data_IF_249154363958
#
_entry.id   IF_249154363958
#
_cell.length_a   1.000
_cell.length_b   1.000
_cell.length_c   1.000
_cell.angle_alpha   90.00
_cell.angle_beta   90.00
_cell.angle_gamma   90.00
#
_symmetry.space_group_name_H-M   'P 1'
#
loop_
_entity.id
_entity.type
_entity.pdbx_description
1 polymer ?
#
# COMPACT_ATOMS: atom_id res chain seq x y z
N UNK A 1 1.17 -20.06 9.29
CA UNK A 1 1.41 -18.99 9.91
C UNK A 1 2.37 -17.70 9.27
N UNK A 2 2.10 -16.58 9.04
CA UNK A 2 2.69 -15.38 8.83
C UNK A 2 3.33 -14.84 10.37
N UNK A 3 4.23 -13.98 10.04
CA UNK A 3 4.22 -13.10 11.50
C UNK A 3 2.82 -12.24 11.55
N UNK A 4 2.90 -11.98 13.44
CA UNK A 4 1.66 -11.55 14.02
C UNK A 4 1.84 -9.66 13.34
N UNK A 5 0.96 -9.57 13.18
CA UNK A 5 0.57 -8.21 13.12
C UNK A 5 1.39 -6.73 13.83
N UNK A 6 1.36 -7.89 15.05
CA UNK A 6 2.41 -6.39 15.96
C UNK A 6 3.91 -6.59 15.39
N UNK A 7 4.29 -7.86 14.86
CA UNK A 7 5.91 -8.00 14.51
C UNK A 7 6.00 -7.20 13.17
N UNK A 8 5.11 -7.38 12.08
CA UNK A 8 4.53 -6.29 10.97
C UNK A 8 5.27 -4.98 11.07
N UNK A 9 3.90 -4.86 12.63
CA UNK A 9 4.13 -3.15 12.12
C UNK A 9 5.56 -2.55 13.00
N UNK A 10 5.87 -3.72 13.97
CA UNK A 10 7.40 -3.10 14.61
C UNK A 10 8.46 -2.71 13.03
N UNK A 11 8.40 -3.91 12.22
CA UNK A 11 9.03 -3.66 11.34
C UNK A 11 9.22 -2.91 10.36
N UNK A 12 7.60 -2.81 9.23
CA UNK A 12 7.74 -1.51 8.36
C UNK A 12 6.53 -0.67 9.22
N UNK A 13 6.46 -0.35 10.45
CA UNK A 13 6.02 1.17 10.92
C UNK A 13 4.36 0.77 10.97
N UNK A 14 3.57 1.39 11.82
CA UNK A 14 2.09 1.30 11.78
C UNK A 14 1.10 1.57 10.73
N UNK A 15 1.98 3.12 9.85
CA UNK A 15 1.50 3.58 9.20
C UNK A 15 1.69 3.05 8.08
N UNK A 16 2.55 2.52 7.74
CA UNK A 16 2.96 1.85 6.70
C UNK A 16 1.71 0.17 6.21
N UNK A 17 2.09 -0.43 7.16
CA UNK A 17 0.93 -1.46 7.78
C UNK A 17 -0.34 -0.86 6.97
N UNK A 18 -0.90 0.09 7.60
CA UNK A 18 -2.20 0.69 7.46
C UNK A 18 -2.50 0.97 6.16
N UNK A 19 -1.40 1.45 5.10
CA UNK A 19 -1.55 1.66 3.74
C UNK A 19 -1.50 0.56 2.99
N UNK A 20 -0.72 -0.37 3.61
CA UNK A 20 -0.60 -1.87 2.48
C UNK A 20 -2.07 -2.34 3.08
N UNK A 21 -2.79 -2.06 4.24
CA UNK A 21 -4.01 -2.77 4.30
C UNK A 21 -5.03 -2.29 3.64
N UNK A 22 -5.16 -0.84 3.20
CA UNK A 22 -6.20 -0.36 2.84
C UNK A 22 -5.78 -0.46 1.12
N UNK A 23 -4.66 -0.65 0.31
CA UNK A 23 -4.41 -1.01 -0.98
C UNK A 23 -5.13 -2.40 -0.89
N UNK A 24 -4.84 -3.09 -0.11
CA UNK A 24 -5.75 -4.79 -0.24
C UNK A 24 -7.01 -4.54 -0.39
N UNK A 25 -7.26 -3.43 0.90
CA UNK A 25 -8.87 -3.57 0.44
C UNK A 25 -9.52 -2.89 -0.81
N UNK A 26 -9.07 -2.16 -1.27
CA UNK A 26 -9.57 -1.22 -2.60
C UNK A 26 -9.25 -2.10 -3.91
N UNK A 27 -8.51 -2.86 -4.03
CA UNK A 27 -8.11 -3.79 -4.64
C UNK A 27 -9.28 -4.67 -5.35
N UNK A 28 -9.46 -4.84 -6.73
CA UNK A 28 -10.28 -5.40 -7.10
C UNK A 28 -9.88 -7.00 -7.61
N UNK A 29 -10.51 -7.87 -8.17
CA UNK A 29 -10.33 -9.46 -8.29
C UNK A 29 -9.22 -9.61 -8.97
N UNK A 30 -8.30 -8.52 -9.91
CA UNK A 30 -7.57 -8.53 -10.65
C UNK A 30 -6.52 -7.54 -10.08
N UNK A 31 -6.79 -7.14 -8.89
CA UNK A 31 -5.45 -6.60 -8.27
C UNK A 31 -5.25 -4.95 -8.75
N UNK A 32 -6.24 -4.08 -9.24
CA UNK A 32 -6.48 -2.93 -9.87
C UNK A 32 -7.07 -1.97 -8.94
N UNK A 33 -6.46 -1.06 -8.31
CA UNK A 33 -6.61 -0.37 -7.48
C UNK A 33 -6.89 1.29 -8.48
N UNK A 34 -8.04 1.60 -7.95
CA UNK A 34 -7.84 3.51 -8.55
C UNK A 34 -8.06 4.43 -7.44
N UNK A 35 -6.99 5.23 -7.31
CA UNK A 35 -6.99 6.22 -6.07
C UNK A 35 -5.96 7.11 -6.52
N UNK A 36 -6.01 8.48 -5.72
CA UNK A 36 -5.58 9.56 -5.78
C UNK A 36 -4.34 9.30 -4.10
N UNK A 37 -3.25 9.58 -4.31
CA UNK A 37 -2.36 9.60 -2.69
C UNK A 37 -2.95 10.71 -1.79
N UNK A 38 -3.16 11.56 -2.44
CA UNK A 38 -4.60 12.38 -1.44
C UNK A 38 -5.51 11.38 -0.76
N UNK A 39 -5.92 10.64 -1.03
CA UNK A 39 -7.11 10.36 -0.41
C UNK A 39 -6.49 9.04 0.50
N UNK A 40 -5.40 8.78 0.47
CA UNK A 40 -4.80 7.78 0.99
C UNK A 40 -4.29 8.62 2.76
N UNK A 41 -3.75 9.90 2.27
CA UNK A 41 -3.29 10.97 3.28
C UNK A 41 -4.65 10.76 4.07
N UNK A 42 -5.69 11.41 3.55
CA UNK A 42 -6.94 11.57 4.03
C UNK A 42 -7.67 10.49 5.26
N UNK A 43 -7.83 9.38 4.50
CA UNK A 43 -8.46 8.69 4.73
C UNK A 43 -7.55 7.95 6.44
N UNK A 44 -6.37 7.55 6.66
CA UNK A 44 -5.39 7.04 6.82
C UNK A 44 -4.47 8.48 8.10
N UNK A 45 -4.71 9.65 7.71
CA UNK A 45 -4.09 10.66 8.09
C UNK A 45 -2.66 10.22 8.22
N UNK A 46 -2.13 9.51 7.39
CA UNK A 46 -0.65 9.69 6.84
C UNK A 46 -0.06 11.07 5.90
N UNK A 47 1.00 11.17 5.85
CA UNK A 47 1.84 12.07 5.38
C UNK A 47 2.12 11.42 4.22
N UNK A 48 2.43 11.91 3.03
CA UNK A 48 2.87 11.93 1.69
C UNK A 48 3.92 11.53 1.56
N UNK A 49 4.46 11.70 2.03
CA UNK A 49 6.33 11.22 1.88
C UNK A 49 6.05 9.73 2.15
N UNK A 50 5.67 9.61 3.74
CA UNK A 50 5.27 7.88 4.09
C UNK A 50 4.13 7.31 3.05
N UNK A 51 3.20 7.39 2.72
CA UNK A 51 2.67 6.99 1.67
C UNK A 51 3.30 6.84 0.32
N UNK A 52 4.42 7.78 -0.49
CA UNK A 52 5.40 7.40 -1.11
C UNK A 52 6.53 6.18 -0.89
N UNK A 53 7.17 6.28 0.40
CA UNK A 53 7.84 5.52 0.67
C UNK A 53 7.70 4.10 0.80
N UNK A 54 6.10 3.79 1.17
CA UNK A 54 5.46 2.92 1.00
C UNK A 54 5.00 2.21 -0.33
N UNK A 55 4.53 2.91 -1.28
CA UNK A 55 4.41 1.97 -2.52
C UNK A 55 5.95 1.85 -2.84
N UNK A 56 7.08 2.84 -3.09
CA UNK A 56 8.41 2.28 -3.67
C UNK A 56 8.84 1.76 -2.80
N UNK A 57 8.25 0.74 -1.41
CA UNK A 57 8.74 -0.14 -0.74
C UNK A 57 8.27 -1.60 -1.80
N UNK A 58 6.69 -1.07 -1.88
CA UNK A 58 5.77 -2.40 -2.92
C UNK A 58 6.79 -2.61 -3.91
N UNK A 59 6.72 -1.48 -4.62
CA UNK A 59 8.00 -1.68 -5.87
C UNK A 59 9.18 -2.16 -6.36
N UNK A 60 10.00 -2.43 -5.20
CA UNK A 60 11.03 -2.82 -4.94
C UNK A 60 11.22 -4.03 -4.99
N UNK A 61 9.81 -4.48 -4.11
CA UNK A 61 9.81 -6.00 -3.85
C UNK A 61 9.10 -6.41 -5.16
N UNK A 62 8.90 -5.73 -6.24
CA UNK A 62 8.14 -5.87 -7.51
C UNK A 62 6.54 -6.78 -7.09
N UNK A 63 6.06 -6.63 -5.82
CA UNK A 63 4.93 -7.00 -5.67
C UNK A 63 3.43 -5.63 -6.27
N UNK A 64 3.86 -4.75 -6.64
CA UNK A 64 2.96 -3.61 -6.66
C UNK A 64 3.39 -2.89 -7.93
N UNK A 65 2.67 -2.32 -8.68
CA UNK A 65 3.26 -1.19 -9.99
C UNK A 65 2.12 -0.05 -9.94
N UNK A 66 2.55 0.54 -10.79
CA UNK A 66 1.80 2.11 -11.32
C UNK A 66 1.80 1.59 -12.84
N UNK A 67 0.55 1.57 -13.27
CA UNK A 67 -0.04 1.55 -14.36
C UNK A 67 0.08 2.78 -15.17
N UNK A 68 -0.50 3.72 -14.58
CA UNK A 68 -0.92 5.13 -14.97
C UNK A 68 -1.29 6.30 -13.87
N UNK A 69 -0.78 7.25 -13.78
CA UNK A 69 -1.58 8.32 -12.66
C UNK A 69 -3.09 7.89 -12.22
N UNK A 70 -2.84 7.71 -10.89
CA UNK A 70 -4.34 7.03 -10.28
C UNK A 70 -4.32 6.01 -10.38
N UNK A 71 -3.41 5.02 -11.30
CA UNK A 71 -3.91 3.34 -11.41
C UNK A 71 -3.35 3.25 -11.09
N UNK A 72 -3.15 1.81 -9.88
CA UNK A 72 -2.12 0.78 -9.58
C UNK A 72 -2.44 -0.73 -9.76
N UNK A 73 -1.93 -1.59 -9.55
CA UNK A 73 -2.02 -2.65 -9.40
C UNK A 73 -1.20 -3.72 -8.82
N UNK A 74 -1.97 -4.26 -7.91
CA UNK A 74 -0.90 -5.77 -7.37
C UNK A 74 -0.57 -6.65 -8.01
N UNK A 75 1.04 -7.23 -8.36
CA UNK A 75 1.60 -8.37 -8.95
C UNK A 75 1.46 -9.23 -8.29
N UNK A 76 1.46 -10.46 -8.54
CA UNK A 76 1.71 -11.50 -7.76
C UNK A 76 0.65 -12.59 -6.56
N UNK A 77 -0.43 -11.68 -6.30
CA UNK A 77 -1.26 -12.15 -5.55
C UNK A 77 -2.09 -13.55 -5.30
#
# INVERSE_FOLDING_TARGET
MGLDKEIYKALLGEKKVEIINLLCELSDENGFIVLKISEICEKLNASKPTVISTFKLLEEKKIFERVKNGVYRFKNL
#
